data_IF_106307393156
#
_entry.id   IF_106307393156
#
_cell.length_a   1.000
_cell.length_b   1.000
_cell.length_c   1.000
_cell.angle_alpha   90.00
_cell.angle_beta   90.00
_cell.angle_gamma   90.00
#
_symmetry.space_group_name_H-M   'P 1'
#
loop_
_entity.id
_entity.type
_entity.pdbx_description
1 polymer ?
#
# COMPACT_ATOMS: atom_id res chain seq x y z
N UNK A 1 -17.63 2.99 -20.80
CA UNK A 1 -17.78 1.21 -20.57
C UNK A 1 -17.50 0.99 -22.55
N UNK A 2 -16.52 0.17 -22.94
CA UNK A 2 -16.01 -0.65 -23.78
C UNK A 2 -17.26 -1.77 -24.15
N UNK A 3 -17.81 -1.98 -25.10
CA UNK A 3 -18.84 -2.84 -25.54
C UNK A 3 -18.14 -4.09 -26.39
N UNK A 4 -18.53 -5.06 -25.48
CA UNK A 4 -17.88 -6.46 -25.75
C UNK A 4 -17.61 -7.28 -26.69
N UNK A 5 -18.38 -7.05 -27.87
CA UNK A 5 -18.94 -7.76 -29.03
C UNK A 5 -17.63 -6.53 -29.99
N UNK A 6 -17.61 -5.28 -29.78
CA UNK A 6 -16.56 -4.46 -30.44
C UNK A 6 -15.11 -4.59 -30.21
N UNK A 7 -14.60 -4.95 -28.90
CA UNK A 7 -13.98 -5.51 -28.15
C UNK A 7 -12.92 -6.93 -29.19
N UNK A 8 -14.30 -7.37 -29.27
CA UNK A 8 -13.51 -9.51 -29.27
C UNK A 8 -13.87 -8.88 -31.05
N UNK A 9 -14.50 -7.82 -31.66
CA UNK A 9 -14.58 -7.21 -33.14
C UNK A 9 -15.71 -8.41 -33.52
N UNK A 10 -16.69 -8.61 -33.32
CA UNK A 10 -17.77 -9.62 -33.84
C UNK A 10 -19.17 -8.55 -33.87
N UNK A 11 -19.86 -9.17 -34.05
CA UNK A 11 -21.66 -8.69 -34.52
C UNK A 11 -22.02 -9.38 -33.22
N UNK A 12 -23.03 -8.88 -33.13
CA UNK A 12 -23.78 -8.97 -31.94
C UNK A 12 -24.52 -10.19 -31.97
N UNK A 13 -24.87 -10.40 -33.63
CA UNK A 13 -25.60 -12.13 -34.01
C UNK A 13 -24.26 -12.95 -34.50
N UNK A 14 -23.28 -12.92 -33.71
CA UNK A 14 -21.99 -13.96 -33.92
C UNK A 14 -22.35 -15.06 -33.04
N UNK A 15 -22.14 -16.37 -33.64
CA UNK A 15 -22.21 -17.51 -32.76
C UNK A 15 -21.14 -17.47 -31.86
N UNK A 16 -21.63 -18.26 -30.97
CA UNK A 16 -20.25 -19.08 -29.57
C UNK A 16 -18.78 -19.61 -30.03
N UNK A 17 -18.95 -20.03 -31.25
CA UNK A 17 -17.72 -20.14 -32.06
C UNK A 17 -16.64 -19.37 -32.99
N UNK A 18 -17.71 -18.49 -33.33
CA UNK A 18 -17.01 -17.07 -33.83
C UNK A 18 -16.98 -16.18 -33.39
N UNK A 19 -17.53 -15.97 -31.61
CA UNK A 19 -16.59 -15.58 -30.26
C UNK A 19 -15.33 -16.21 -30.01
N UNK A 20 -15.45 -17.77 -29.97
CA UNK A 20 -14.64 -18.26 -29.53
C UNK A 20 -13.24 -18.15 -30.65
N UNK A 21 -13.20 -18.07 -31.70
CA UNK A 21 -12.53 -17.87 -32.63
C UNK A 21 -11.98 -16.69 -32.58
N UNK A 22 -12.27 -15.35 -32.32
CA UNK A 22 -12.22 -14.36 -32.67
C UNK A 22 -11.37 -13.83 -30.47
N UNK A 23 -11.85 -14.42 -30.09
CA UNK A 23 -10.83 -14.56 -28.57
C UNK A 23 -9.60 -14.87 -29.01
N UNK A 24 -9.38 -16.36 -29.60
CA UNK A 24 -8.35 -16.94 -29.82
C UNK A 24 -7.28 -16.07 -30.55
N UNK A 25 -7.40 -15.61 -31.69
CA UNK A 25 -6.83 -14.73 -32.46
C UNK A 25 -6.07 -13.54 -31.76
N UNK A 26 -7.23 -12.92 -31.44
CA UNK A 26 -6.54 -11.82 -30.09
C UNK A 26 -5.78 -12.37 -29.10
N UNK A 27 -5.87 -13.44 -28.17
CA UNK A 27 -5.09 -13.72 -26.91
C UNK A 27 -4.01 -13.67 -27.23
N UNK A 28 -3.41 -14.31 -28.50
CA UNK A 28 -2.04 -14.43 -28.97
C UNK A 28 -1.62 -13.08 -29.34
N UNK A 29 -2.14 -12.41 -29.99
CA UNK A 29 -1.85 -10.87 -30.11
C UNK A 29 -1.97 -10.36 -28.95
N UNK A 30 -2.71 -9.99 -28.08
CA UNK A 30 -2.47 -9.17 -27.17
C UNK A 30 -1.64 -10.06 -25.75
N UNK A 31 -1.45 -10.74 -26.21
CA UNK A 31 -0.50 -11.59 -25.25
C UNK A 31 0.50 -11.00 -24.36
N UNK A 32 0.53 -10.88 -23.25
CA UNK A 32 1.92 -9.90 -22.30
C UNK A 32 3.46 -10.54 -22.87
N UNK A 33 3.33 -11.74 -23.32
CA UNK A 33 4.54 -12.39 -23.89
C UNK A 33 4.91 -12.04 -25.55
N UNK A 34 3.66 -11.23 -25.84
CA UNK A 34 3.66 -11.05 -27.42
C UNK A 34 3.76 -9.15 -27.57
N UNK A 35 4.13 -8.72 -26.84
CA UNK A 35 4.07 -7.06 -26.17
C UNK A 35 2.71 -6.47 -25.91
N UNK A 36 1.75 -7.45 -25.71
CA UNK A 36 0.74 -6.78 -24.95
C UNK A 36 0.44 -6.14 -23.83
N UNK A 37 -0.43 -5.51 -23.01
CA UNK A 37 -1.14 -5.17 -22.01
C UNK A 37 -1.36 -5.92 -20.74
N UNK A 38 -0.78 -6.55 -19.78
CA UNK A 38 -2.45 -7.45 -18.83
C UNK A 38 -3.56 -6.71 -18.91
N UNK A 39 -3.73 -5.34 -19.15
CA UNK A 39 -5.01 -4.88 -18.83
C UNK A 39 -5.63 -4.99 -19.82
N UNK A 40 -5.15 -4.93 -21.04
CA UNK A 40 -6.19 -4.96 -22.26
C UNK A 40 -6.38 -6.77 -22.65
N UNK A 41 -5.25 -7.43 -22.32
CA UNK A 41 -5.49 -8.97 -22.03
C UNK A 41 -6.75 -9.38 -21.29
N UNK A 42 -7.15 -8.77 -19.62
CA UNK A 42 -7.67 -8.98 -18.73
C UNK A 42 -9.35 -8.77 -19.27
N UNK A 43 -9.55 -7.70 -20.19
CA UNK A 43 -10.53 -7.23 -20.72
C UNK A 43 -11.01 -7.69 -22.11
N UNK A 44 -9.60 -8.22 -22.84
CA UNK A 44 -10.70 -8.91 -23.38
C UNK A 44 -11.11 -10.80 -22.86
N UNK A 45 -10.31 -10.77 -22.09
CA UNK A 45 -10.62 -12.19 -21.55
C UNK A 45 -12.21 -12.12 -20.64
N UNK A 46 -12.13 -11.22 -19.74
CA UNK A 46 -13.58 -10.62 -19.45
C UNK A 46 -14.82 -10.59 -20.77
N UNK A 47 -14.49 -10.18 -21.34
CA UNK A 47 -15.49 -10.12 -22.70
C UNK A 47 -15.80 -11.14 -23.20
N UNK A 48 -14.77 -11.40 -23.45
CA UNK A 48 -15.03 -13.45 -24.27
C UNK A 48 -15.98 -14.67 -22.60
N UNK A 49 -15.32 -14.22 -21.32
CA UNK A 49 -15.95 -15.07 -20.53
C UNK A 49 -17.81 -14.60 -20.67
N UNK A 50 -18.06 -13.37 -20.59
CA UNK A 50 -18.99 -12.94 -20.59
C UNK A 50 -20.14 -12.97 -21.88
N UNK A 51 -19.30 -13.12 -22.95
CA UNK A 51 -20.27 -13.68 -24.47
C UNK A 51 -19.91 -14.72 -24.92
N UNK A 52 -19.46 -15.71 -24.14
CA UNK A 52 -19.42 -17.06 -24.41
C UNK A 52 -20.40 -17.97 -24.09
N UNK A 53 -20.54 -17.74 -22.35
CA UNK A 53 -22.15 -18.23 -21.90
C UNK A 53 -23.23 -17.36 -22.08
N UNK A 54 -24.30 -18.42 -22.66
CA UNK A 54 -25.62 -17.73 -23.24
C UNK A 54 -26.48 -17.01 -21.88
N UNK A 55 -26.16 -16.94 -20.65
CA UNK A 55 -26.90 -16.59 -19.95
C UNK A 55 -26.42 -15.30 -19.69
N UNK A 56 -24.94 -15.50 -19.17
CA UNK A 56 -24.67 -13.76 -18.70
C UNK A 56 -24.36 -12.99 -20.28
N UNK A 57 -24.17 -13.74 -21.31
CA UNK A 57 -24.42 -12.77 -22.67
C UNK A 57 -25.95 -12.35 -22.80
N UNK A 58 -26.90 -13.06 -22.38
CA UNK A 58 -28.25 -12.57 -22.59
C UNK A 58 -28.78 -11.19 -21.22
N UNK A 59 -27.81 -11.30 -20.05
CA UNK A 59 -27.97 -10.21 -18.96
C UNK A 59 -27.16 -9.05 -19.50
N UNK A 60 -26.07 -9.20 -20.21
CA UNK A 60 -25.60 -7.97 -20.96
C UNK A 60 -25.97 -7.53 -21.85
N UNK A 61 -26.89 -8.23 -22.77
CA UNK A 61 -27.67 -7.74 -24.19
C UNK A 61 -28.69 -6.85 -23.34
N UNK A 62 -29.62 -7.45 -22.30
CA UNK A 62 -30.35 -6.82 -21.53
C UNK A 62 -30.19 -5.33 -21.23
N UNK A 63 -29.25 -5.78 -20.05
CA UNK A 63 -28.19 -4.27 -19.44
C UNK A 63 -28.55 -3.23 -21.11
N UNK A 64 -27.46 -3.62 -21.91
CA UNK A 64 -26.93 -2.94 -23.10
C UNK A 64 -28.39 -2.50 -23.80
N UNK A 65 -29.64 -2.94 -24.13
CA UNK A 65 -30.48 -2.69 -24.39
C UNK A 65 -31.31 -1.84 -23.84
N UNK A 66 -31.59 -1.69 -22.42
CA UNK A 66 -31.70 -0.68 -21.13
C UNK A 66 -31.45 0.75 -21.19
N UNK A 67 -29.74 0.60 -21.70
CA UNK A 67 -29.27 1.78 -21.72
C UNK A 67 -29.54 2.60 -23.13
N UNK A 68 -30.01 2.16 -23.92
CA UNK A 68 -30.50 2.29 -25.18
C UNK A 68 -31.94 2.99 -25.44
N UNK A 69 -32.47 3.66 -25.24
CA UNK A 69 -33.98 4.25 -24.97
C UNK A 69 -34.30 3.94 -26.52
N UNK A 70 -35.22 3.35 -26.97
CA UNK A 70 -35.89 2.67 -27.85
C UNK A 70 -36.82 4.06 -28.80
N UNK A 71 -36.72 5.23 -28.28
CA UNK A 71 -37.18 6.62 -29.02
C UNK A 71 -36.40 6.99 -30.59
N UNK A 72 -35.74 6.11 -30.65
CA UNK A 72 -34.84 6.97 -32.09
C UNK A 72 -35.32 6.07 -33.37
N UNK A 73 -36.09 5.16 -33.42
CA UNK A 73 -36.08 4.42 -34.52
C UNK A 73 -37.46 4.31 -34.99
N UNK A 74 -38.24 5.27 -34.14
CA UNK A 74 -39.64 5.30 -35.26
C UNK A 74 -39.19 6.43 -36.03
N UNK A 75 -38.43 7.33 -35.58
CA UNK A 75 -38.36 8.73 -36.35
C UNK A 75 -38.30 8.96 -37.90
N UNK A 76 -37.20 7.73 -37.99
CA UNK A 76 -36.51 7.38 -39.14
C UNK A 76 -37.59 6.76 -40.31
N UNK A 77 -38.43 6.18 -40.44
CA UNK A 77 -39.59 5.45 -41.29
C UNK A 77 -40.39 6.71 -42.62
N UNK A 78 -39.71 7.63 -42.18
CA UNK A 78 -41.43 8.77 -42.39
C UNK A 78 -40.57 10.17 -43.01
N UNK A 79 -39.47 9.99 -43.87
CA UNK A 79 -38.36 11.21 -44.22
C UNK A 79 -38.20 10.31 -45.71
N UNK A 80 -38.89 11.31 -46.58
CA UNK A 80 -38.56 11.16 -48.05
C UNK A 80 -36.92 11.90 -48.32
N UNK A 81 -36.97 11.48 -49.95
CA UNK A 81 -35.56 11.55 -50.09
C UNK A 81 -34.87 12.66 -50.74
N UNK A 82 -34.21 13.60 -49.23
CA UNK A 82 -33.09 14.88 -49.95
C UNK A 82 -31.87 14.13 -50.44
N UNK A 83 -31.45 14.83 -51.56
CA UNK A 83 -30.19 14.68 -52.34
C UNK A 83 -29.30 14.95 -51.63
N UNK A 84 -28.14 13.74 -51.79
CA UNK A 84 -26.79 13.72 -51.53
C UNK A 84 -26.35 15.21 -52.31
N UNK A 85 -25.65 15.74 -50.85
CA UNK A 85 -24.70 17.06 -51.28
C UNK A 85 -23.58 16.68 -50.32
N UNK A 86 -22.31 16.33 -51.14
CA UNK A 86 -21.21 16.04 -50.34
C UNK A 86 -20.72 16.88 -49.57
N UNK A 87 -20.63 16.77 -48.39
CA UNK A 87 -20.18 17.96 -47.10
C UNK A 87 -19.05 17.30 -46.91
N UNK A 88 -17.91 18.10 -47.24
CA UNK A 88 -16.26 18.03 -47.04
C UNK A 88 -16.50 18.16 -44.91
N UNK A 89 -15.41 17.73 -44.61
CA UNK A 89 -15.46 17.95 -43.07
C UNK A 89 -15.89 19.19 -42.31
N UNK A 90 -16.60 18.22 -41.19
CA UNK A 90 -17.54 18.84 -40.36
C UNK A 90 -16.73 18.13 -39.08
N UNK A 91 -15.63 17.76 -38.41
CA UNK A 91 -15.45 17.19 -37.11
C UNK A 91 -16.32 17.23 -36.12
N UNK A 92 -17.12 15.94 -36.23
CA UNK A 92 -18.53 15.40 -35.31
C UNK A 92 -17.17 15.56 -33.60
N UNK A 93 -16.84 16.25 -32.83
CA UNK A 93 -17.02 16.21 -31.49
C UNK A 93 -18.49 15.56 -31.06
N UNK A 94 -17.66 13.85 -30.77
CA UNK A 94 -18.55 13.21 -30.33
C UNK A 94 -18.95 13.58 -29.38
N UNK A 95 -20.19 14.08 -28.81
CA UNK A 95 -21.00 14.03 -27.30
C UNK A 95 -20.16 12.80 -26.69
N UNK A 96 -18.95 13.11 -25.82
CA UNK A 96 -18.61 12.42 -24.47
C UNK A 96 -19.88 12.88 -23.37
N UNK A 97 -20.08 11.62 -22.86
CA UNK A 97 -21.42 11.67 -22.09
C UNK A 97 -20.51 12.53 -21.32
N UNK A 98 -20.74 13.54 -20.34
CA UNK A 98 -19.95 14.49 -19.00
C UNK A 98 -20.96 13.74 -18.13
N UNK A 99 -19.72 12.54 -17.47
CA UNK A 99 -20.26 12.27 -16.37
C UNK A 99 -19.28 13.22 -15.04
N UNK A 100 -19.58 14.65 -15.31
CA UNK A 100 -19.15 15.54 -14.68
C UNK A 100 -17.42 15.18 -14.14
N UNK A 101 -16.88 14.35 -14.76
CA UNK A 101 -15.29 14.42 -14.48
C UNK A 101 -14.71 14.89 -15.63
N UNK A 102 -13.87 16.07 -14.98
CA UNK A 102 -12.46 16.88 -15.86
C UNK A 102 -11.37 15.79 -15.68
N UNK A 103 -11.17 15.60 -17.12
CA UNK A 103 -10.12 14.75 -16.92
C UNK A 103 -8.42 15.38 -17.11
N UNK A 104 -8.51 16.71 -17.44
CA UNK A 104 -7.67 17.67 -17.44
C UNK A 104 -7.29 18.44 -15.69
N UNK A 105 -8.17 18.15 -15.25
CA UNK A 105 -8.75 18.84 -13.45
C UNK A 105 -7.44 17.74 -12.90
N UNK A 106 -6.38 18.62 -12.17
CA UNK A 106 -5.63 17.92 -11.58
C UNK A 106 -5.62 18.91 -9.75
N UNK A 107 -6.04 18.05 -9.27
CA UNK A 107 -6.74 18.83 -7.61
C UNK A 107 -5.31 19.10 -6.94
N UNK A 108 -5.35 20.31 -6.33
CA UNK A 108 -4.14 21.08 -5.89
C UNK A 108 -3.78 20.20 -4.57
N UNK A 109 -2.49 20.25 -4.34
CA UNK A 109 -1.49 19.53 -3.61
C UNK A 109 -1.69 20.04 -1.90
N UNK A 110 -2.65 18.78 -1.25
CA UNK A 110 -3.12 19.60 0.24
C UNK A 110 -2.04 20.01 1.16
N UNK A 111 -2.15 21.16 1.52
CA UNK A 111 -1.38 22.47 2.49
C UNK A 111 -2.39 22.22 3.60
N UNK A 112 -1.85 21.96 4.71
CA UNK A 112 -2.64 22.06 6.17
C UNK A 112 -1.84 22.37 6.63
N UNK A 113 -2.37 23.38 7.64
CA UNK A 113 -1.49 24.37 8.37
C UNK A 113 -0.98 23.19 9.58
N UNK A 114 0.45 22.98 10.34
CA UNK A 114 0.00 22.15 10.57
C UNK A 114 0.01 22.57 12.63
N UNK A 115 0.02 23.78 12.79
CA UNK A 115 -0.95 24.26 13.61
C UNK A 115 -2.28 23.60 13.80
N UNK A 116 -3.10 23.05 13.03
CA UNK A 116 -4.27 22.76 13.06
C UNK A 116 -3.90 20.99 13.50
N UNK A 117 -2.63 20.59 13.27
CA UNK A 117 -2.35 19.09 13.31
C UNK A 117 -2.12 18.95 14.86
N UNK A 118 -3.10 18.13 15.45
CA UNK A 118 -3.36 17.44 17.04
C UNK A 118 -1.56 17.52 18.28
N UNK A 119 -0.91 16.54 17.27
CA UNK A 119 0.64 15.68 17.79
C UNK A 119 1.16 16.73 17.07
N UNK A 120 1.31 17.55 16.33
CA UNK A 120 2.10 18.20 15.29
C UNK A 120 3.65 18.94 16.44
N UNK A 121 3.16 19.55 17.34
CA UNK A 121 3.62 20.14 19.15
C UNK A 121 4.09 19.86 19.49
N UNK A 122 3.52 18.69 19.82
CA UNK A 122 3.49 17.46 21.03
C UNK A 122 5.05 16.58 20.76
N UNK A 123 5.63 16.23 19.93
CA UNK A 123 6.74 15.68 19.08
C UNK A 123 7.57 16.01 19.77
N UNK A 124 8.45 15.36 20.09
CA UNK A 124 10.03 15.51 20.65
C UNK A 124 10.77 15.05 19.72
N UNK A 125 11.06 15.81 18.28
CA UNK A 125 11.86 15.63 17.20
C UNK A 125 13.40 15.15 17.48
N UNK A 126 13.95 15.66 18.76
CA UNK A 126 14.90 15.46 19.26
C UNK A 126 15.38 13.81 19.92
N UNK A 127 14.09 13.12 20.20
CA UNK A 127 14.54 12.51 20.77
C UNK A 127 15.20 11.22 19.87
N UNK A 128 15.97 10.17 20.61
CA UNK A 128 16.83 9.05 19.97
C UNK A 128 16.19 7.96 19.21
N UNK A 129 16.01 7.71 18.48
CA UNK A 129 15.02 6.72 17.22
C UNK A 129 15.42 5.37 18.30
N UNK A 130 14.76 4.44 18.78
CA UNK A 130 14.93 3.53 19.32
C UNK A 130 14.81 2.45 18.73
N UNK A 131 15.58 1.65 18.03
CA UNK A 131 15.44 0.21 17.47
C UNK A 131 15.26 -0.74 18.24
N UNK A 132 14.11 -1.96 17.29
CA UNK A 132 13.76 -3.14 17.95
C UNK A 132 14.61 -3.83 16.86
N UNK A 133 14.60 -5.55 17.74
CA UNK A 133 14.08 -5.93 19.22
C UNK A 133 15.96 -4.97 19.75
N UNK A 134 15.31 -4.65 20.92
CA UNK A 134 16.78 -4.05 21.68
C UNK A 134 17.76 -4.79 21.57
N UNK A 135 19.19 -4.95 20.95
CA UNK A 135 20.04 -5.91 21.39
C UNK A 135 20.85 -5.78 22.14
N UNK A 136 20.30 -4.87 23.44
CA UNK A 136 20.70 -4.77 24.79
C UNK A 136 20.25 -5.50 25.73
N UNK A 137 21.05 -6.24 26.60
CA UNK A 137 21.28 -6.70 27.56
C UNK A 137 19.89 -6.22 28.70
N UNK A 138 18.94 -7.17 28.86
CA UNK A 138 17.69 -6.61 29.97
C UNK A 138 17.77 -7.18 30.87
N UNK A 139 19.11 -8.07 31.02
CA UNK A 139 19.92 -9.03 32.42
C UNK A 139 21.40 -9.29 32.63
N UNK A 140 22.26 -8.81 31.62
CA UNK A 140 23.85 -8.84 32.11
C UNK A 140 24.09 -7.70 32.75
N UNK A 141 23.65 -6.67 33.24
CA UNK A 141 24.71 -5.93 34.25
C UNK A 141 24.57 -6.67 35.71
N UNK A 142 23.84 -8.05 36.09
CA UNK A 142 23.99 -8.89 36.98
C UNK A 142 25.27 -9.81 36.83
N UNK A 143 25.89 -9.96 35.52
CA UNK A 143 26.59 -11.40 34.99
C UNK A 143 28.32 -10.67 35.69
N UNK A 144 28.25 -9.54 35.27
CA UNK A 144 29.57 -8.84 35.26
C UNK A 144 30.16 -9.25 37.19
N UNK A 145 28.96 -7.87 37.73
CA UNK A 145 29.15 -8.29 39.37
C UNK A 145 29.15 -9.45 39.96
N UNK A 146 28.06 -10.77 39.74
CA UNK A 146 28.16 -12.12 39.99
C UNK A 146 29.59 -13.06 39.44
N UNK A 147 29.73 -12.21 38.46
CA UNK A 147 31.25 -13.20 38.11
C UNK A 147 32.15 -12.79 39.00
N UNK A 148 32.41 -11.33 39.16
CA UNK A 148 33.58 -11.01 39.79
C UNK A 148 33.79 -11.47 41.42
N UNK A 149 32.45 -11.43 41.97
CA UNK A 149 31.53 -11.59 43.38
C UNK A 149 32.29 -13.60 43.49
N UNK A 150 31.70 -14.05 42.46
CA UNK A 150 32.17 -15.34 42.36
C UNK A 150 33.66 -15.62 42.36
N UNK A 151 34.66 -14.96 41.27
CA UNK A 151 36.03 -14.93 41.32
C UNK A 151 36.47 -14.13 42.74
N UNK A 152 35.97 -13.21 43.65
CA UNK A 152 36.34 -12.65 44.96
C UNK A 152 36.13 -13.99 46.08
N UNK A 153 35.03 -14.60 46.30
CA UNK A 153 34.46 -15.36 47.20
C UNK A 153 35.36 -16.25 47.33
N UNK A 154 35.59 -17.10 46.23
CA UNK A 154 36.43 -18.62 45.52
C UNK A 154 38.08 -18.00 46.13
N UNK A 155 38.28 -16.67 46.66
CA UNK A 155 39.84 -16.80 47.39
C UNK A 155 40.23 -16.95 48.25
N UNK A 156 39.14 -17.26 49.23
CA UNK A 156 38.71 -18.47 50.61
C UNK A 156 39.81 -19.53 50.13
N UNK A 157 39.33 -20.69 49.28
CA UNK A 157 40.20 -21.81 49.11
C UNK A 157 41.97 -21.53 49.22
N UNK A 158 42.55 -20.70 49.38
CA UNK A 158 44.31 -20.29 49.10
C UNK A 158 44.10 -19.97 50.47
N UNK A 159 43.50 -19.94 51.51
CA UNK A 159 43.35 -20.01 52.85
C UNK A 159 43.61 -21.45 53.45
N UNK A 160 43.52 -22.68 52.43
CA UNK A 160 43.42 -23.67 53.39
C UNK A 160 44.22 -24.89 52.56
N UNK A 161 45.14 -24.08 51.91
CA UNK A 161 46.35 -25.11 51.51
C UNK A 161 46.15 -26.03 50.25
N UNK A 162 45.20 -26.38 50.13
CA UNK A 162 45.14 -27.95 49.12
C UNK A 162 44.88 -27.97 47.89
N UNK A 163 46.02 -28.53 46.96
CA UNK A 163 45.97 -28.92 45.52
C UNK A 163 44.43 -28.68 44.28
N UNK A 164 43.94 -29.22 45.47
CA UNK A 164 42.51 -29.45 44.40
C UNK A 164 41.28 -27.89 44.74
N UNK A 165 42.14 -27.88 45.51
CA UNK A 165 41.11 -26.02 45.26
C UNK A 165 41.55 -25.44 44.36
N UNK A 166 42.92 -25.52 44.08
CA UNK A 166 43.20 -24.46 43.30
C UNK A 166 42.99 -24.70 41.82
N UNK A 167 42.93 -25.94 41.47
CA UNK A 167 42.59 -26.17 40.51
C UNK A 167 41.03 -26.12 40.16
N UNK A 168 40.37 -26.56 41.09
CA UNK A 168 39.05 -26.00 40.92
C UNK A 168 38.74 -24.65 40.92
N UNK A 169 39.45 -23.56 41.78
CA UNK A 169 39.57 -22.18 41.60
C UNK A 169 39.79 -21.73 39.90
N UNK A 170 40.59 -22.20 39.33
CA UNK A 170 41.08 -21.73 38.45
C UNK A 170 40.13 -22.55 37.08
N UNK A 171 39.34 -23.20 37.18
CA UNK A 171 38.22 -23.61 36.24
C UNK A 171 37.06 -22.60 35.81
N UNK A 172 36.57 -22.52 37.53
CA UNK A 172 35.97 -21.68 38.11
C UNK A 172 36.06 -20.16 37.31
N UNK A 173 37.38 -19.72 37.58
CA UNK A 173 37.78 -17.91 37.05
C UNK A 173 37.71 -18.26 35.22
N UNK A 174 38.68 -19.13 35.13
CA UNK A 174 38.32 -19.29 33.35
C UNK A 174 36.81 -19.26 33.27
N UNK A 175 35.96 -20.34 33.41
CA UNK A 175 34.32 -20.53 33.25
C UNK A 175 33.72 -18.83 33.20
N UNK A 176 34.10 -18.29 34.50
CA UNK A 176 33.37 -16.64 34.37
C UNK A 176 34.45 -15.95 33.29
N UNK A 177 35.06 -16.17 32.80
CA UNK A 177 36.06 -15.00 32.06
C UNK A 177 35.30 -15.39 30.67
N UNK A 178 35.19 -16.70 30.43
CA UNK A 178 34.72 -17.17 28.91
C UNK A 178 32.93 -16.67 28.85
N UNK A 179 32.65 -16.52 30.09
CA UNK A 179 31.15 -16.37 30.17
C UNK A 179 30.84 -14.76 29.54
N UNK A 180 32.40 -13.83 30.55
CA UNK A 180 32.23 -12.01 30.55
C UNK A 180 32.43 -12.28 29.29
N UNK A 181 33.51 -12.70 28.09
CA UNK A 181 33.79 -12.76 27.17
C UNK A 181 32.76 -12.93 25.67
N UNK A 182 32.24 -13.86 26.15
CA UNK A 182 30.69 -13.93 25.29
C UNK A 182 30.13 -12.99 25.45
N UNK A 183 29.60 -12.52 26.52
CA UNK A 183 28.71 -11.84 27.09
C UNK A 183 29.35 -10.07 26.24
N UNK A 184 30.40 -9.78 26.21
CA UNK A 184 31.02 -8.46 25.57
C UNK A 184 31.09 -8.58 24.18
N UNK A 185 31.20 -9.80 24.08
CA UNK A 185 31.21 -10.20 22.32
C UNK A 185 29.79 -10.37 21.39
N UNK A 186 28.72 -11.25 22.30
CA UNK A 186 27.65 -10.70 22.32
C UNK A 186 26.92 -8.96 21.84
N UNK A 187 27.19 -8.56 23.34
CA UNK A 187 27.17 -7.22 23.04
C UNK A 187 27.91 -6.46 22.21
N UNK A 188 29.24 -6.32 21.34
CA UNK A 188 29.80 -5.90 20.50
C UNK A 188 29.24 -6.03 19.14
N UNK A 189 28.60 -7.34 19.24
CA UNK A 189 28.21 -7.69 18.06
C UNK A 189 26.72 -7.34 17.83
N UNK A 190 25.96 -6.92 19.26
CA UNK A 190 24.91 -6.28 18.90
C UNK A 190 24.93 -5.10 18.95
N UNK A 191 25.79 -3.98 19.29
CA UNK A 191 25.85 -3.00 18.49
C UNK A 191 26.27 -2.27 17.38
N UNK A 192 26.87 -3.58 16.94
CA UNK A 192 27.33 -3.62 15.16
C UNK A 192 26.21 -3.96 14.41
N UNK A 193 25.11 -4.30 14.99
CA UNK A 193 23.98 -4.50 13.83
C UNK A 193 23.19 -3.54 13.97
N UNK A 194 22.88 -2.60 15.03
CA UNK A 194 22.36 -1.57 15.43
C UNK A 194 23.33 -0.05 14.25
N UNK A 195 24.64 -0.35 14.40
CA UNK A 195 25.53 0.63 13.29
C UNK A 195 24.64 0.50 12.24
N UNK A 196 25.40 -0.65 11.73
CA UNK A 196 25.36 -1.31 10.09
C UNK A 196 23.64 -1.00 9.53
N UNK A 197 22.75 -1.09 10.58
CA UNK A 197 21.36 -1.01 9.87
C UNK A 197 20.88 0.72 9.89
N UNK A 198 21.74 1.31 10.82
CA UNK A 198 21.71 3.02 10.80
C UNK A 198 22.45 3.77 9.86
N UNK A 199 23.48 2.64 9.50
CA UNK A 199 24.39 3.43 8.03
C UNK A 199 23.87 2.93 6.79
N UNK A 200 22.99 1.82 6.51
CA UNK A 200 22.15 1.84 5.77
C UNK A 200 20.78 1.93 5.60
N UNK A 201 20.11 2.20 6.41
CA UNK A 201 18.55 2.66 6.26
C UNK A 201 18.28 3.97 7.28
N UNK A 202 19.52 4.31 8.09
CA UNK A 202 19.02 5.66 9.33
C UNK A 202 18.70 6.98 8.86
N UNK A 203 18.86 7.21 7.30
CA UNK A 203 18.91 9.05 7.05
C UNK A 203 17.81 8.53 5.90
N UNK A 204 17.82 7.11 5.19
CA UNK A 204 16.48 7.11 4.41
C UNK A 204 15.56 7.09 4.87
N UNK A 205 14.18 7.66 4.59
CA UNK A 205 12.55 7.40 5.59
C UNK A 205 11.44 7.00 4.38
N UNK A 206 11.74 7.33 3.13
CA UNK A 206 11.12 6.64 2.03
C UNK A 206 12.21 5.66 1.03
N UNK A 207 10.75 4.82 0.63
CA UNK A 207 11.25 3.77 -0.17
C UNK A 207 10.46 3.00 -1.00
N UNK A 208 10.97 2.58 -2.37
CA UNK A 208 9.82 2.38 -3.35
C UNK A 208 10.17 3.81 -4.32
N UNK A 209 8.83 3.21 -5.37
CA UNK A 209 8.59 4.42 -5.97
C UNK A 209 7.13 4.75 -6.51
N UNK A 210 6.31 5.45 -6.60
CA UNK A 210 5.26 6.08 -6.91
C UNK A 210 4.52 5.83 -8.44
N UNK A 211 5.59 5.18 -9.23
CA UNK A 211 5.30 4.50 -10.43
C UNK A 211 5.63 6.30 -11.51
N UNK A 212 5.87 6.08 -13.03
CA UNK A 212 5.80 7.68 -13.30
C UNK A 212 4.53 7.23 -14.33
N UNK A 213 3.39 6.77 -14.44
CA UNK A 213 1.87 7.03 -14.63
C UNK A 213 1.36 7.91 -14.41
N UNK A 214 1.56 9.24 -15.12
CA UNK A 214 0.95 10.19 -15.07
C UNK A 214 -0.03 10.41 -14.88
N UNK A 215 -1.14 9.24 -15.14
CA UNK A 215 -2.92 8.94 -14.92
C UNK A 215 -2.90 9.07 -13.39
N UNK A 216 -1.74 8.76 -12.71
CA UNK A 216 -2.04 8.38 -11.31
C UNK A 216 -1.58 9.89 -10.23
N UNK A 217 -2.11 10.65 -10.83
CA UNK A 217 -1.77 12.25 -9.67
C UNK A 217 -2.55 11.33 -8.17
N UNK A 218 -3.40 11.10 -8.09
CA UNK A 218 -3.62 11.16 -6.73
C UNK A 218 -2.65 10.28 -5.74
N UNK A 219 -2.00 8.92 -6.05
CA UNK A 219 -1.10 8.27 -5.79
C UNK A 219 0.45 9.32 -5.37
N UNK A 220 0.24 9.93 -6.59
CA UNK A 220 1.59 11.07 -6.19
C UNK A 220 1.23 12.39 -4.89
N UNK A 221 0.12 12.87 -5.08
CA UNK A 221 -0.19 13.72 -4.52
C UNK A 221 -0.80 13.14 -2.94
N UNK A 222 -0.43 12.11 -2.05
CA UNK A 222 -0.46 11.22 -1.27
C UNK A 222 0.99 10.72 -0.90
N UNK A 223 2.17 10.48 -1.57
CA UNK A 223 3.33 10.55 -1.31
C UNK A 223 3.76 11.95 -1.48
N UNK A 224 3.48 12.94 -1.63
CA UNK A 224 3.78 14.38 -1.31
C UNK A 224 3.28 14.87 0.23
N UNK A 225 2.10 14.50 0.08
CA UNK A 225 1.35 14.34 2.17
C UNK A 225 2.27 13.82 2.59
N UNK A 226 2.39 12.42 2.74
CA UNK A 226 3.51 11.85 3.48
C UNK A 226 5.07 11.86 3.98
N UNK A 227 5.66 12.39 2.57
CA UNK A 227 6.75 13.06 2.39
C UNK A 227 6.77 14.34 3.85
N UNK A 228 6.34 15.62 3.27
CA UNK A 228 5.36 16.28 3.73
C UNK A 228 5.67 16.46 5.56
N UNK A 229 4.20 15.81 5.71
CA UNK A 229 3.82 15.83 7.04
C UNK A 229 4.35 14.56 7.82
N UNK A 230 4.67 13.23 7.41
CA UNK A 230 4.96 12.18 8.20
C UNK A 230 6.53 11.98 8.38
N UNK A 231 7.53 12.13 7.96
CA UNK A 231 8.89 12.27 7.87
C UNK A 231 9.38 13.18 9.41
N UNK A 232 8.25 13.76 9.66
CA UNK A 232 8.47 14.47 10.75
C UNK A 232 8.83 13.08 12.05
N UNK A 233 8.08 12.57 11.78
CA UNK A 233 8.37 11.43 13.15
C UNK A 233 9.98 10.78 12.90
N UNK A 234 10.67 10.84 13.73
CA UNK A 234 11.82 10.28 13.22
C UNK A 234 11.88 8.86 13.03
N UNK A 235 10.75 7.59 13.82
CA UNK A 235 10.82 6.13 13.77
C UNK A 235 10.02 5.83 12.14
N UNK A 236 9.59 6.72 11.61
CA UNK A 236 8.67 6.81 10.50
C UNK A 236 9.82 6.01 9.04
N UNK A 237 8.58 4.93 8.80
CA UNK A 237 9.16 4.56 7.12
C UNK A 237 8.28 4.50 6.05
N UNK A 238 8.22 5.05 5.31
CA UNK A 238 7.33 5.13 4.27
C UNK A 238 7.53 3.96 2.99
N UNK A 239 6.78 3.61 2.26
CA UNK A 239 6.87 2.28 1.45
C UNK A 239 5.80 2.82 0.05
N UNK A 240 6.14 3.08 -1.33
CA UNK A 240 5.78 3.03 -2.49
C UNK A 240 5.81 1.91 -3.04
N UNK A 241 3.87 1.59 -3.33
CA UNK A 241 3.93 0.36 -4.15
C UNK A 241 4.34 -1.10 -3.51
N UNK A 242 3.40 -1.33 -2.92
CA UNK A 242 3.60 -2.48 -2.45
C UNK A 242 2.96 -3.79 -2.77
N UNK A 243 3.67 -4.74 -2.38
CA UNK A 243 2.97 -6.34 -3.23
C UNK A 243 2.35 -6.83 -2.03
N UNK A 244 1.05 -7.20 -2.32
CA UNK A 244 0.49 -8.65 -1.48
C UNK A 244 1.63 -9.49 -1.51
N UNK A 245 1.39 -10.35 0.00
CA UNK A 245 2.17 -11.23 0.18
C UNK A 245 2.04 -12.70 -0.84
N UNK A 246 3.17 -12.78 -1.34
CA UNK A 246 3.04 -13.57 -2.68
C UNK A 246 3.15 -13.22 -4.16
N UNK A 247 2.26 -12.31 -4.42
CA UNK A 247 2.09 -10.97 -5.76
C UNK A 247 3.48 -10.28 -5.86
N UNK A 248 3.68 -10.04 -7.15
CA UNK A 248 5.03 -9.41 -8.04
C UNK A 248 4.20 -7.99 -8.09
N UNK A 249 3.15 -7.78 -8.30
CA UNK A 249 2.74 -6.43 -8.48
C UNK A 249 2.51 -5.49 -7.83
N UNK A 250 2.28 -4.30 -8.01
CA UNK A 250 2.23 -2.75 -7.16
C UNK A 250 1.35 -3.03 -6.39
N UNK A 251 0.51 -3.69 -5.30
CA UNK A 251 -1.20 -3.85 -5.00
C UNK A 251 -1.61 -2.93 -4.22
N UNK A 252 -0.54 -2.11 -3.85
CA UNK A 252 -0.48 -0.92 -2.60
C UNK A 252 -0.26 0.29 -2.93
N UNK A 253 -0.90 1.19 -3.07
CA UNK A 253 -0.07 2.40 -3.43
C UNK A 253 1.30 2.98 -2.53
N UNK A 254 0.31 2.88 -1.00
CA UNK A 254 1.61 3.44 -0.15
C UNK A 254 1.40 2.69 1.35
N UNK A 255 2.37 2.36 1.93
CA UNK A 255 2.55 1.87 3.24
C UNK A 255 3.35 3.05 4.26
N UNK A 256 3.03 3.25 5.34
CA UNK A 256 3.96 4.07 6.58
C UNK A 256 3.51 2.97 7.69
N UNK A 257 5.32 2.59 8.10
CA UNK A 257 5.44 2.00 9.21
C UNK A 257 6.01 3.30 10.85
N UNK A 258 5.44 2.37 11.85
CA UNK A 258 6.40 3.67 12.66
C UNK A 258 6.19 2.50 13.73
N UNK A 259 6.82 1.90 14.31
CA UNK A 259 7.43 1.42 15.74
C UNK A 259 6.44 -0.33 15.32
N UNK A 260 5.40 -0.72 15.69
CA UNK A 260 4.60 -1.59 15.56
C UNK A 260 3.26 -1.19 14.99
N UNK A 261 2.98 -0.26 14.61
CA UNK A 261 1.90 0.08 13.70
C UNK A 261 2.17 0.57 12.16
N UNK A 262 1.26 0.00 11.58
CA UNK A 262 0.95 0.02 9.92
C UNK A 262 0.49 0.45 9.29
N UNK A 263 0.20 1.78 8.71
CA UNK A 263 -1.00 1.65 7.37
C UNK A 263 -1.09 1.36 6.12
N UNK A 264 -2.07 0.56 5.73
CA UNK A 264 -2.15 0.60 3.98
C UNK A 264 -2.72 1.82 3.61
N UNK A 265 -2.64 1.90 2.63
CA UNK A 265 -3.07 3.28 1.69
C UNK A 265 -3.17 3.06 0.48
N UNK A 266 -4.54 3.36 -0.30
CA UNK A 266 -4.69 3.60 -1.27
C UNK A 266 -5.32 4.87 -1.33
N UNK A 267 -5.32 5.35 -3.01
CA UNK A 267 -5.64 6.63 -3.22
C UNK A 267 -6.29 6.68 -4.59
N UNK A 268 -7.20 7.31 -4.16
CA UNK A 268 -8.59 7.35 -5.26
C UNK A 268 -8.68 8.49 -5.94
N UNK A 269 -8.52 9.24 -7.24
CA UNK A 269 -9.54 10.46 -7.35
C UNK A 269 -11.07 10.10 -7.94
N UNK A 270 -12.19 11.03 -7.06
CA UNK A 270 -13.25 10.86 -7.40
C UNK A 270 -14.14 11.77 -6.99
N UNK A 271 -15.22 11.74 -7.85
CA UNK A 271 -16.12 13.23 -7.68
C UNK A 271 -16.45 13.73 -6.28
N UNK A 272 -16.01 15.12 -6.03
CA UNK A 272 -16.48 15.25 -4.89
C UNK A 272 -17.92 15.07 -4.89
N UNK A 273 -17.94 15.17 -3.04
CA UNK A 273 -19.24 14.69 -2.32
C UNK A 273 -19.27 14.30 -1.39
N UNK A 274 -20.01 13.79 -0.33
CA UNK A 274 -19.87 12.88 0.88
C UNK A 274 -19.47 11.47 0.56
N UNK A 275 -18.54 10.80 1.42
CA UNK A 275 -18.37 9.00 0.93
C UNK A 275 -18.47 8.83 2.89
N UNK A 276 -18.79 7.71 2.88
CA UNK A 276 -18.71 6.87 4.58
C UNK A 276 -18.66 5.96 3.33
N UNK A 277 -18.36 4.83 4.59
CA UNK A 277 -18.18 3.38 4.44
C UNK A 277 -19.10 2.23 5.58
N UNK A 278 -20.13 1.58 5.19
CA UNK A 278 -20.29 0.53 6.33
C UNK A 278 -19.35 -0.26 7.02
N UNK A 279 -19.67 -1.23 7.68
CA UNK A 279 -19.18 -2.09 8.62
C UNK A 279 -18.57 -3.28 7.47
N UNK A 280 -19.37 -3.76 6.50
CA UNK A 280 -19.60 -4.85 5.34
C UNK A 280 -18.08 -4.00 4.58
N UNK A 281 -17.66 -2.52 4.41
CA UNK A 281 -16.72 -2.09 3.56
C UNK A 281 -17.71 -1.87 2.31
N UNK A 282 -18.85 -1.74 2.15
CA UNK A 282 -19.59 -1.01 1.25
C UNK A 282 -19.80 0.41 1.59
N UNK A 283 -19.02 1.28 0.10
CA UNK A 283 -19.03 2.36 0.28
C UNK A 283 -20.66 3.21 -0.47
N UNK A 284 -20.35 4.58 0.12
CA UNK A 284 -21.57 5.47 -0.39
C UNK A 284 -21.12 6.51 -0.38
N UNK A 285 -21.85 7.24 -1.25
CA UNK A 285 -21.92 8.69 -1.56
C UNK A 285 -23.23 9.66 -1.83
N UNK A 286 -23.00 10.49 -1.17
CA UNK A 286 -24.20 11.27 -0.68
C UNK A 286 -25.36 10.51 -0.55
N UNK A 287 -25.84 9.28 0.06
CA UNK A 287 -26.69 8.52 0.23
C UNK A 287 -26.53 7.37 -0.02
N UNK A 288 -25.82 7.13 -1.24
CA UNK A 288 -26.14 6.53 -2.56
C UNK A 288 -24.76 5.24 -2.48
N UNK A 289 -25.35 3.94 -2.45
CA UNK A 289 -24.31 3.09 -2.66
C UNK A 289 -23.59 2.92 -3.86
N UNK A 290 -22.26 3.45 -3.72
CA UNK A 290 -21.23 4.13 -4.43
C UNK A 290 -20.12 2.77 -4.71
N UNK A 291 -20.15 2.61 -6.96
CA UNK A 291 -19.65 0.98 -6.86
C UNK A 291 -18.19 1.89 -7.62
N UNK A 292 -17.74 2.92 -7.49
CA UNK A 292 -16.63 3.71 -8.35
C UNK A 292 -15.52 2.98 -7.91
N UNK A 293 -15.25 1.83 -8.91
CA UNK A 293 -13.75 1.26 -9.45
C UNK A 293 -13.64 0.16 -7.60
N UNK A 294 -12.81 -0.49 -8.36
CA UNK A 294 -12.45 -1.57 -7.41
C UNK A 294 -11.46 -0.95 -6.54
N UNK A 295 -11.73 -1.29 -4.91
CA UNK A 295 -10.78 -1.12 -3.97
C UNK A 295 -10.61 -2.48 -3.17
N UNK A 296 -8.93 -2.50 -3.42
CA UNK A 296 -9.01 -3.71 -3.05
C UNK A 296 -7.95 -3.81 -1.51
N UNK A 297 -7.66 -2.33 -0.41
CA UNK A 297 -7.36 -2.25 0.80
C UNK A 297 -7.83 -3.10 1.64
N UNK A 298 -9.48 -3.32 1.97
CA UNK A 298 -9.79 -4.20 2.98
C UNK A 298 -8.82 -5.35 2.31
N UNK A 299 -8.94 -6.16 1.18
CA UNK A 299 -8.00 -7.42 1.35
C UNK A 299 -7.07 -7.74 1.79
N UNK A 300 -5.97 -6.27 0.83
CA UNK A 300 -4.88 -5.89 1.57
C UNK A 300 -4.45 -6.31 3.05
N UNK A 301 -5.30 -5.13 3.65
CA UNK A 301 -5.73 -4.78 5.50
C UNK A 301 -5.25 -6.17 5.57
N UNK A 302 -6.47 -7.52 5.79
CA UNK A 302 -6.71 -8.64 6.10
C UNK A 302 -5.38 -9.52 5.85
N UNK A 303 -4.25 -9.84 4.56
CA UNK A 303 -3.45 -9.98 4.15
C UNK A 303 -2.30 -10.17 5.00
N UNK A 304 -1.96 -8.56 5.18
CA UNK A 304 -0.69 -8.31 5.96
C UNK A 304 -1.12 -8.31 7.69
N UNK A 305 -2.71 -8.03 7.94
CA UNK A 305 -2.46 -8.55 9.04
C UNK A 305 -2.21 -10.09 9.59
N UNK A 306 -2.56 -10.66 8.53
CA UNK A 306 -2.51 -12.11 8.60
C UNK A 306 -0.98 -13.07 8.69
N UNK A 307 -0.05 -11.64 7.50
CA UNK A 307 1.48 -12.18 7.65
C UNK A 307 1.75 -11.31 8.95
N UNK A 308 1.32 -10.32 9.87
CA UNK A 308 1.85 -10.11 10.86
C UNK A 308 0.80 -9.72 12.01
N UNK A 309 1.09 -10.96 12.91
CA UNK A 309 -0.19 -11.34 13.64
C UNK A 309 0.20 -10.18 14.89
N UNK A 310 1.59 -10.30 15.08
CA UNK A 310 1.70 -8.32 16.54
C UNK A 310 2.00 -7.25 15.81
N UNK A 311 1.29 -6.51 14.78
CA UNK A 311 1.25 -5.21 14.08
C UNK A 311 -0.11 -4.78 13.91
N UNK A 312 -0.22 -3.82 14.75
CA UNK A 312 -1.42 -2.90 14.53
C UNK A 312 -1.47 -2.52 12.94
N UNK A 313 -2.58 -3.06 11.94
CA UNK A 313 -2.50 -2.89 10.65
C UNK A 313 -3.69 -2.19 10.45
N UNK A 314 -3.75 -0.78 10.02
CA UNK A 314 -4.60 -0.62 9.30
C UNK A 314 -5.15 0.05 7.90
N UNK A 315 -6.00 0.39 7.11
CA UNK A 315 -6.47 0.88 5.96
C UNK A 315 -6.95 2.10 5.93
N UNK A 316 -6.18 3.08 5.12
CA UNK A 316 -6.68 4.26 4.63
C UNK A 316 -6.93 4.52 3.00
N UNK A 317 -8.30 5.00 2.78
CA UNK A 317 -8.50 5.40 1.31
C UNK A 317 -8.79 6.75 1.25
N UNK A 318 -7.55 7.20 0.77
CA UNK A 318 -7.13 8.54 0.49
C UNK A 318 -7.78 9.13 -0.55
N UNK A 319 -8.98 9.95 -0.62
CA UNK A 319 -9.66 10.34 -1.28
C UNK A 319 -9.40 11.91 -2.19
N UNK A 320 -8.97 12.06 -2.95
CA UNK A 320 -8.79 13.35 -4.45
C UNK A 320 -9.98 13.83 -5.07
N UNK A 321 -10.52 14.75 -4.39
CA UNK A 321 -11.78 15.59 -5.86
C UNK A 321 -11.16 15.34 -7.63
N UNK A 322 -12.01 14.65 -8.51
CA UNK A 322 -11.67 14.80 -9.57
C UNK A 322 -12.28 15.92 -10.85
N UNK A 323 -12.55 17.54 -10.21
CA UNK A 323 -12.62 18.50 -10.49
C UNK A 323 -12.98 19.32 -9.00
N UNK A 324 -13.21 20.86 -9.11
CA UNK A 324 -13.63 21.67 -8.59
C UNK A 324 -15.06 20.68 -7.70
N UNK A 325 -14.55 21.25 -5.84
CA UNK A 325 -14.94 20.62 -5.20
C UNK A 325 -14.96 20.17 -4.01
N UNK A 326 -15.37 20.02 -2.84
CA UNK A 326 -14.56 19.22 -1.84
C UNK A 326 -15.28 18.02 -1.89
N UNK A 327 -14.34 17.19 -0.98
CA UNK A 327 -14.72 15.97 -0.49
C UNK A 327 -14.86 15.66 1.16
N UNK A 328 -15.64 15.14 1.71
CA UNK A 328 -16.00 14.98 3.05
C UNK A 328 -16.49 13.59 3.51
N UNK A 329 -15.72 13.17 4.31
CA UNK A 329 -16.01 11.99 4.82
C UNK A 329 -16.13 11.98 6.57
N UNK A 330 -16.84 10.10 6.69
CA UNK A 330 -17.38 10.28 8.45
C UNK A 330 -16.19 10.21 9.28
N UNK A 331 -16.53 9.72 10.35
CA UNK A 331 -15.63 9.07 11.07
C UNK A 331 -15.43 7.37 10.86
N UNK A 332 -14.42 6.92 10.39
CA UNK A 332 -14.41 5.43 10.31
C UNK A 332 -14.93 4.46 11.60
N UNK A 333 -15.80 4.17 11.06
CA UNK A 333 -16.93 2.88 11.95
C UNK A 333 -15.33 1.64 11.98
N UNK A 334 -14.83 1.23 11.25
CA UNK A 334 -13.20 0.48 11.74
C UNK A 334 -12.01 0.60 10.69
N UNK A 335 -11.19 -0.17 11.43
CA UNK A 335 -9.74 0.09 10.57
C UNK A 335 -9.35 -0.51 8.99
N UNK A 336 -10.36 -1.18 8.54
CA UNK A 336 -10.12 -1.94 7.45
C UNK A 336 -9.81 -1.21 6.09
N UNK A 337 -10.89 -0.20 5.89
CA UNK A 337 -10.33 0.70 4.40
C UNK A 337 -11.08 2.36 4.55
N UNK A 338 -10.96 2.60 6.13
CA UNK A 338 -11.75 3.89 5.97
C UNK A 338 -11.64 5.18 4.82
N UNK A 339 -12.25 5.57 3.94
CA UNK A 339 -12.43 6.52 3.18
C UNK A 339 -11.79 8.18 3.95
N UNK A 340 -10.79 8.42 3.68
CA UNK A 340 -10.57 9.78 3.85
C UNK A 340 -10.26 11.03 3.40
N UNK A 341 -10.31 11.94 3.63
CA UNK A 341 -9.85 13.54 3.22
C UNK A 341 -7.98 13.21 3.93
N UNK A 342 -7.35 14.02 2.99
CA UNK A 342 -5.71 14.32 3.93
C UNK A 342 -5.89 14.95 4.67
N UNK A 343 -6.58 15.97 5.32
CA UNK A 343 -6.59 16.47 6.74
C UNK A 343 -7.22 15.78 7.73
N UNK A 344 -8.03 14.73 7.80
CA UNK A 344 -8.72 13.92 8.70
C UNK A 344 -7.89 12.51 8.69
N UNK A 345 -7.23 12.27 7.67
CA UNK A 345 -5.90 11.12 7.89
C UNK A 345 -4.47 11.57 8.66
N UNK A 346 -4.32 13.00 8.42
CA UNK A 346 -3.34 13.73 9.27
C UNK A 346 -3.38 13.57 10.75
N UNK A 347 -4.62 13.98 10.66
CA UNK A 347 -5.57 14.04 12.45
C UNK A 347 -5.61 12.43 12.59
N UNK A 348 -6.19 11.61 12.48
CA UNK A 348 -6.24 10.53 13.24
C UNK A 348 -5.04 9.21 12.37
N UNK A 349 -4.64 9.21 11.85
CA UNK A 349 -3.84 8.35 11.31
C UNK A 349 -2.33 8.84 11.89
N UNK A 350 -1.77 10.51 11.35
CA UNK A 350 -0.64 11.21 12.00
C UNK A 350 -0.67 11.08 13.51
N UNK A 351 -1.76 10.98 14.04
CA UNK A 351 -1.81 10.84 15.69
C UNK A 351 -2.00 9.77 16.42
N UNK A 352 -2.35 8.23 15.40
CA UNK A 352 -2.28 6.90 15.47
C UNK A 352 -0.73 6.50 15.67
N UNK A 353 -0.09 7.28 13.91
CA UNK A 353 1.01 6.87 14.04
C UNK A 353 2.55 7.82 15.41
N UNK A 354 1.86 8.66 15.61
CA UNK A 354 2.71 9.60 16.59
C UNK A 354 3.33 9.16 18.05
N UNK A 355 2.13 8.52 18.44
CA UNK A 355 2.14 7.69 19.99
C UNK A 355 3.44 6.77 19.85
N UNK A 356 3.56 5.99 18.92
CA UNK A 356 5.01 5.50 18.66
C UNK A 356 6.44 6.23 17.98
N UNK A 357 5.91 7.30 17.26
CA UNK A 357 6.65 7.98 16.78
C UNK A 357 8.67 7.93 16.87
N UNK A 358 8.55 7.48 17.46
CA UNK A 358 10.34 7.49 17.48
C UNK A 358 10.88 6.11 17.68
N UNK A 359 10.08 4.74 17.03
CA UNK A 359 10.86 3.35 17.73
C UNK A 359 10.53 2.92 15.70
N UNK A 360 11.53 1.97 15.61
CA UNK A 360 11.64 1.22 14.58
C UNK A 360 12.12 -0.21 14.62
N UNK A 361 10.89 -1.13 14.08
CA UNK A 361 11.40 -2.84 14.14
C UNK A 361 12.25 -2.93 13.07
N UNK A 362 13.53 -3.33 12.87
CA UNK A 362 14.57 -4.06 12.22
C UNK A 362 13.39 -5.13 11.10
N UNK A 363 13.19 -6.21 11.88
CA UNK A 363 12.43 -6.94 11.23
C UNK A 363 11.53 -7.22 10.35
N UNK A 364 10.87 -5.75 11.02
CA UNK A 364 9.16 -5.56 10.64
C UNK A 364 9.55 -4.76 9.21
N UNK A 365 10.82 -3.63 9.48
CA UNK A 365 10.80 -3.26 8.53
C UNK A 365 11.31 -3.56 7.42
N UNK A 366 12.45 -4.69 7.36
CA UNK A 366 12.83 -5.53 6.43
C UNK A 366 11.76 -6.32 5.72
N UNK A 367 10.95 -6.95 6.60
CA UNK A 367 9.56 -8.04 6.11
C UNK A 367 8.81 -6.70 5.06
N UNK A 368 8.16 -5.61 5.45
CA UNK A 368 7.63 -4.98 4.49
C UNK A 368 8.62 -4.25 3.01
N UNK A 369 9.78 -4.01 3.65
CA UNK A 369 10.90 -3.67 2.71
C UNK A 369 10.58 -4.70 1.46
N UNK A 370 10.92 -5.85 1.82
CA UNK A 370 11.13 -6.99 0.78
C UNK A 370 9.46 -7.07 0.34
N UNK A 371 8.63 -6.33 0.48
CA UNK A 371 7.38 -6.34 -0.58
C UNK A 371 7.08 -4.88 -1.46
N UNK A 372 8.31 -4.42 -1.24
CA UNK A 372 8.06 -3.13 -1.92
C UNK A 372 8.61 -3.92 -3.21
N UNK A 373 7.93 -3.66 -4.99
CA UNK A 373 8.02 -4.12 -5.71
C UNK A 373 9.21 -2.69 -6.51
N UNK A 374 10.07 -3.78 -7.39
CA UNK A 374 11.16 -2.93 -7.86
C UNK A 374 12.19 -2.73 -6.59
N UNK A 375 12.44 -2.94 -5.67
CA UNK A 375 13.33 -3.06 -4.28
C UNK A 375 14.73 -3.31 -4.50
N UNK A 376 14.37 -4.46 -5.35
CA UNK A 376 15.37 -5.30 -5.99
C UNK A 376 16.84 -4.99 -6.40
N UNK A 377 17.07 -3.19 -6.36
CA UNK A 377 18.30 -2.91 -6.82
C UNK A 377 19.36 -2.29 -5.37
N UNK A 378 19.06 -2.88 -4.64
CA UNK A 378 19.88 -1.92 -3.18
C UNK A 378 20.70 -2.76 -2.31
N UNK A 379 20.23 -3.90 -3.07
CA UNK A 379 21.84 -5.41 -2.72
C UNK A 379 22.78 -5.84 -3.56
N UNK A 380 22.69 -4.59 -4.05
CA UNK A 380 23.79 -4.97 -5.66
C UNK A 380 25.02 -3.72 -5.69
N UNK A 381 25.84 -3.23 -4.84
CA UNK A 381 27.10 -2.58 -5.18
C UNK A 381 27.97 -2.92 -3.77
N UNK A 382 28.69 -4.03 -4.12
CA UNK A 382 30.00 -4.59 -4.01
C UNK A 382 30.80 -4.22 -2.62
#
# INVERSE_FOLDING_TARGET
>A
MVDHYELLGVRRSASTADIKAAYRQLAKTMHPDAGGTSGAFRLLTEAYETLHDPVLRAEYDRTFTLRRSPAVDRTMEQAAPLRRTPWLGRNRSTRRWDLGEDPDYVPPSPRIDPRGIPWWDTLDVRRAVRYLPSTGLGHAPLLLPLSCVLALVAVAPLLLGAPVTLVAWLLLVSGAVTMTIRAVRRQVAAGRVDEDFVAEFGAERVFGTTGDDRDDIARQLTADLLDRYLTRLPGVRIFHGLAWPGSVFADVDHAVLCGRRLVLIESKKWLPGHYEADEDGTLWRNGHVFRGGSIRLPDAVAAYRTMLSDVEVRGALLLYPSRSGRITTDEPLDDTAAPMNPEWFLEEIGGWLAEDGATVDRELFRTILAQVVGAGGASGAA
#
